data_IF_793473981683
#
_entry.id   IF_793473981683
#
_cell.length_a   1.000
_cell.length_b   1.000
_cell.length_c   1.000
_cell.angle_alpha   90.00
_cell.angle_beta   90.00
_cell.angle_gamma   90.00
#
_symmetry.space_group_name_H-M   'P 1'
#
loop_
_entity.id
_entity.type
_entity.pdbx_description
1 polymer ?
#
# COMPACT_ATOMS: atom_id res chain seq x y z
N UNK A 1 6.15 0.82 16.23
CA UNK A 1 6.84 -0.30 15.26
C UNK A 1 8.22 -0.29 15.55
N UNK A 2 8.69 0.46 14.92
CA UNK A 2 10.81 -0.07 14.65
C UNK A 2 11.06 -0.53 15.96
N UNK A 3 10.55 -0.40 17.48
CA UNK A 3 11.23 -0.91 18.75
C UNK A 3 10.30 -2.51 19.05
N UNK A 4 9.03 -2.52 18.49
CA UNK A 4 8.38 -2.88 18.66
C UNK A 4 8.43 -4.71 17.59
N UNK A 5 8.63 -4.11 16.38
CA UNK A 5 8.53 -5.22 15.32
C UNK A 5 9.38 -4.56 14.22
N UNK A 6 11.08 -4.64 14.18
CA UNK A 6 11.82 -3.70 13.59
C UNK A 6 12.32 -4.24 12.32
N UNK A 7 11.53 -5.12 11.63
CA UNK A 7 12.03 -6.13 10.45
C UNK A 7 10.39 -5.46 9.60
N UNK A 8 9.53 -5.16 9.98
CA UNK A 8 8.16 -5.06 9.89
C UNK A 8 8.23 -3.60 8.53
N UNK A 9 7.00 -3.82 7.82
CA UNK A 9 6.94 -3.21 6.49
C UNK A 9 5.32 -2.55 6.71
N UNK A 10 5.69 -1.31 6.66
CA UNK A 10 4.26 -0.48 7.50
C UNK A 10 3.91 0.16 5.61
N UNK A 11 2.84 -0.08 5.74
CA UNK A 11 1.54 0.07 4.51
C UNK A 11 0.46 1.28 5.07
N UNK A 12 0.55 2.52 4.43
CA UNK A 12 0.03 3.28 4.73
C UNK A 12 -1.15 3.46 3.32
N UNK A 13 -2.46 3.07 4.04
CA UNK A 13 -3.56 2.90 3.15
C UNK A 13 -3.95 4.93 3.31
N UNK A 14 -4.31 5.63 4.47
CA UNK A 14 -4.53 6.99 4.95
C UNK A 14 -4.38 7.60 3.69
N UNK A 15 -5.17 8.88 3.59
CA UNK A 15 -5.06 9.64 2.56
C UNK A 15 -3.81 10.81 3.11
N UNK A 16 -2.54 11.12 2.64
CA UNK A 16 -1.47 11.87 3.24
C UNK A 16 -1.25 12.38 2.17
N UNK A 17 -0.01 13.94 2.76
CA UNK A 17 -0.33 14.72 1.62
C UNK A 17 1.36 14.02 0.42
N UNK A 18 1.14 14.86 -0.28
CA UNK A 18 2.47 14.55 -1.42
C UNK A 18 3.43 15.12 -0.54
N UNK A 19 5.09 14.57 -0.70
CA UNK A 19 6.32 14.19 -0.23
C UNK A 19 5.96 13.45 1.53
N UNK A 20 5.01 13.03 2.20
CA UNK A 20 4.47 12.68 3.77
C UNK A 20 5.60 11.44 3.75
N UNK A 21 5.81 9.99 3.20
CA UNK A 21 6.63 9.22 3.38
C UNK A 21 7.86 9.71 2.92
N UNK A 22 8.71 10.59 2.04
CA UNK A 22 9.68 11.02 2.18
C UNK A 22 10.07 11.53 3.40
N UNK A 23 9.32 12.55 3.90
CA UNK A 23 9.60 13.14 5.04
C UNK A 23 9.99 12.27 6.26
N UNK A 24 9.08 11.20 6.58
CA UNK A 24 8.91 10.07 7.34
C UNK A 24 10.33 9.18 7.24
N UNK A 25 10.64 8.30 5.92
CA UNK A 25 12.30 8.20 6.06
C UNK A 25 13.23 8.43 5.91
N UNK A 26 13.13 10.09 6.02
CA UNK A 26 14.08 11.13 6.35
C UNK A 26 14.35 10.88 7.69
N UNK A 27 13.38 11.16 8.83
CA UNK A 27 12.94 11.35 9.68
C UNK A 27 13.70 10.12 10.58
N UNK A 28 12.80 8.88 10.33
CA UNK A 28 13.19 8.09 10.88
C UNK A 28 13.64 6.70 9.81
N UNK A 29 15.04 7.14 10.12
CA UNK A 29 16.25 5.99 9.33
C UNK A 29 15.59 4.54 10.22
N UNK A 30 15.63 3.94 8.84
CA UNK A 30 15.25 1.90 8.93
C UNK A 30 14.01 2.06 8.81
N UNK A 31 13.13 2.79 8.95
CA UNK A 31 11.66 2.34 8.87
C UNK A 31 10.82 2.26 7.05
N UNK A 32 10.76 1.27 7.28
CA UNK A 32 10.14 0.79 6.19
C UNK A 32 9.07 0.90 5.85
N UNK A 33 8.38 1.89 5.31
CA UNK A 33 6.91 2.03 4.80
C UNK A 33 7.11 2.63 3.70
N UNK A 34 5.63 2.10 3.20
CA UNK A 34 5.09 2.30 1.67
C UNK A 34 3.70 3.16 1.97
N UNK A 35 3.31 3.52 0.72
CA UNK A 35 2.31 4.40 0.33
C UNK A 35 1.47 3.35 -0.83
N UNK A 36 0.06 2.97 -0.13
CA UNK A 36 -1.01 2.24 -1.18
C UNK A 36 -2.14 3.10 -0.99
N UNK A 37 -2.54 3.78 -1.94
CA UNK A 37 -3.53 4.75 -2.13
C UNK A 37 -5.21 3.74 -1.94
N UNK A 38 -6.15 4.13 -1.06
CA UNK A 38 -7.50 3.35 -1.22
C UNK A 38 -8.52 4.06 -2.08
N UNK A 39 -8.98 3.59 -2.63
CA UNK A 39 -10.15 3.99 -3.93
C UNK A 39 -11.38 3.32 -3.49
N UNK A 40 -11.74 3.32 -2.25
CA UNK A 40 -13.22 3.09 -1.58
C UNK A 40 -13.97 4.05 -1.21
N UNK A 41 -15.28 3.53 -1.68
CA UNK A 41 -16.52 4.63 -1.39
C UNK A 41 -16.84 3.92 0.35
N UNK A 42 -17.63 5.44 0.61
CA UNK A 42 -18.20 4.24 2.17
C UNK A 42 -19.72 3.65 1.68
N UNK A 43 -19.62 2.79 2.49
CA UNK A 43 -20.94 2.10 2.08
C UNK A 43 -20.61 0.70 1.97
N UNK A 44 -19.31 0.72 0.54
CA UNK A 44 -18.84 -0.29 -0.35
C UNK A 44 -17.99 -0.67 -0.45
N UNK A 45 -17.14 -0.21 1.05
CA UNK A 45 -15.65 -0.70 0.78
C UNK A 45 -15.29 -1.81 0.83
N UNK A 46 -15.98 -3.11 1.01
CA UNK A 46 -15.53 -4.90 0.80
C UNK A 46 -15.65 -4.80 -0.35
N UNK A 47 -17.01 -4.27 -1.54
CA UNK A 47 -16.97 -4.62 -2.67
C UNK A 47 -15.58 -3.46 -3.73
N UNK A 48 -15.72 -2.73 -3.34
CA UNK A 48 -14.75 -1.94 -3.90
C UNK A 48 -13.10 -2.26 -4.00
N UNK A 49 -13.13 -3.55 -3.05
CA UNK A 49 -11.27 -3.91 -2.60
C UNK A 49 -11.35 -5.22 -3.89
N UNK A 50 -12.72 -5.69 -3.37
CA UNK A 50 -12.92 -7.34 -4.14
C UNK A 50 -12.57 -7.05 -5.74
N UNK A 51 -13.35 -5.57 -5.95
CA UNK A 51 -13.71 -5.04 -7.61
C UNK A 51 -12.36 -3.61 -7.59
N UNK A 52 -11.30 -3.62 -7.39
CA UNK A 52 -10.43 -2.77 -7.10
C UNK A 52 -10.10 -2.11 -8.64
N UNK A 53 -10.62 -0.98 -9.50
CA UNK A 53 -10.11 -0.83 -10.46
C UNK A 53 -8.96 -0.50 -10.83
N UNK A 54 -8.14 -0.31 -9.92
CA UNK A 54 -6.80 -0.88 -10.10
C UNK A 54 -5.65 -1.12 -8.43
N UNK A 55 -4.75 -1.29 -8.22
CA UNK A 55 -3.87 -1.38 -7.18
C UNK A 55 -2.68 -0.64 -7.83
N UNK A 56 -1.91 0.32 -6.53
CA UNK A 56 -1.49 1.57 -6.95
C UNK A 56 -0.62 1.17 -5.58
N UNK A 57 0.86 0.95 -5.86
CA UNK A 57 2.30 0.76 -4.73
C UNK A 57 3.35 1.97 -4.86
N UNK A 58 3.36 2.70 -3.72
CA UNK A 58 4.57 4.02 -3.93
C UNK A 58 5.90 3.45 -3.95
N UNK A 59 6.16 2.03 -3.57
CA UNK A 59 7.63 1.26 -3.75
C UNK A 59 7.62 0.54 -4.77
N UNK A 60 8.64 -0.34 -5.72
CA UNK A 60 9.08 -0.58 -6.49
C UNK A 60 10.56 -1.74 -5.80
N UNK A 61 10.09 -2.77 -4.81
CA UNK A 61 10.62 -3.90 -4.08
C UNK A 61 10.04 -4.87 -3.58
N UNK A 62 10.61 -5.91 -3.80
CA UNK A 62 10.16 -6.81 -3.37
C UNK A 62 8.91 -7.14 -2.22
N UNK A 63 9.27 -6.52 -1.07
CA UNK A 63 7.92 -6.47 -0.24
C UNK A 63 6.77 -5.87 -1.16
N UNK A 64 7.24 -4.93 -2.27
CA UNK A 64 6.12 -3.65 -2.13
C UNK A 64 4.96 -4.77 -3.65
N UNK A 65 5.83 -5.74 -4.16
CA UNK A 65 5.34 -6.74 -4.96
C UNK A 65 4.46 -7.96 -4.11
N UNK A 66 5.19 -8.60 -2.65
CA UNK A 66 4.48 -9.14 -2.37
C UNK A 66 3.21 -8.55 -1.91
N UNK A 67 3.55 -7.09 -1.49
CA UNK A 67 2.20 -6.49 -0.91
C UNK A 67 0.83 -6.96 -2.08
N UNK A 68 1.53 -6.37 -3.41
CA UNK A 68 0.40 -6.08 -4.63
C UNK A 68 -0.09 -7.44 -4.73
N UNK A 69 0.76 -8.74 -4.30
CA UNK A 69 0.14 -9.92 -4.98
C UNK A 69 -0.57 -9.95 -3.63
N UNK A 70 -0.86 -9.97 -2.87
CA UNK A 70 -2.25 -10.44 -1.28
C UNK A 70 -2.90 -9.27 -1.85
N UNK A 71 -3.14 -8.13 -2.30
CA UNK A 71 -3.89 -6.97 -2.72
C UNK A 71 -4.46 -8.00 -3.71
N UNK A 72 -4.05 -8.49 -4.97
CA UNK A 72 -4.78 -9.18 -6.08
C UNK A 72 -5.47 -10.57 -5.76
N UNK A 73 -4.73 -11.06 -4.98
CA UNK A 73 -5.25 -12.44 -4.89
C UNK A 73 -6.22 -12.36 -3.92
N UNK A 74 -6.74 -11.46 -3.17
CA UNK A 74 -7.84 -11.22 -2.26
C UNK A 74 -8.59 -10.51 -3.38
N UNK A 75 -8.68 -9.86 -4.32
CA UNK A 75 -9.20 -9.59 -5.39
C UNK A 75 -10.34 -10.20 -6.40
N UNK A 76 -11.52 -10.34 -6.70
CA UNK A 76 -12.95 -10.84 -7.31
C UNK A 76 -12.22 -10.93 -9.19
N UNK A 77 -11.89 -9.82 -9.13
CA UNK A 77 -11.28 -9.26 -10.94
C UNK A 77 -9.63 -10.41 -10.89
N UNK A 78 -9.88 -10.71 -12.01
CA UNK A 78 -8.59 -11.67 -12.72
C UNK A 78 -7.49 -10.48 -13.44
N UNK A 79 -7.97 -9.42 -13.87
CA UNK A 79 -7.22 -8.59 -14.78
C UNK A 79 -6.99 -7.43 -14.09
N UNK A 80 -6.73 -7.24 -12.84
CA UNK A 80 -6.70 -5.62 -11.75
C UNK A 80 -5.41 -5.09 -12.65
N UNK A 81 -4.84 -4.14 -13.05
CA UNK A 81 -3.98 -3.45 -13.26
C UNK A 81 -3.13 -3.17 -11.83
N UNK A 82 -1.96 -3.27 -12.11
CA UNK A 82 -0.87 -3.07 -11.19
C UNK A 82 -0.02 -1.92 -11.28
N UNK A 83 0.29 -0.72 -10.55
CA UNK A 83 1.20 -0.01 -10.77
C UNK A 83 2.44 0.25 -9.58
N UNK A 84 3.40 0.25 -10.09
CA UNK A 84 4.47 1.09 -8.70
C UNK A 84 4.64 1.90 -9.33
N UNK A 85 4.82 2.92 -8.29
CA UNK A 85 5.19 4.41 -8.56
C UNK A 85 6.59 4.92 -7.30
#
# INVERSE_FOLDING_TARGET
VQELAPHTTTVIKSTIPVGFVEGVRKERSGLDVIFSPEFLREGKALFDNLHPSRIVVGADSPKAHLFADLMAAGAVDTNVPVLFV
#
